data_IF_707465437896
#
_entry.id   IF_707465437896
#
_cell.length_a   1.000
_cell.length_b   1.000
_cell.length_c   1.000
_cell.angle_alpha   90.00
_cell.angle_beta   90.00
_cell.angle_gamma   90.00
#
_symmetry.space_group_name_H-M   'P 1'
#
loop_
_entity.id
_entity.type
_entity.pdbx_description
1 polymer ?
#
# COMPACT_ATOMS: atom_id res chain seq x y z
N UNK A 1 4.59 0.15 -17.20
CA UNK A 1 3.83 -0.17 -15.46
C UNK A 1 3.60 1.39 -15.01
N UNK A 2 2.50 1.51 -14.91
CA UNK A 2 1.88 2.82 -14.60
C UNK A 2 0.67 2.37 -13.62
N UNK A 3 0.29 3.34 -13.14
CA UNK A 3 -0.90 2.70 -12.26
C UNK A 3 -2.39 1.83 -12.82
N UNK A 4 -2.26 1.75 -14.23
CA UNK A 4 -3.53 1.37 -15.05
C UNK A 4 -2.82 -0.25 -15.47
N UNK A 5 -1.72 -0.44 -15.45
CA UNK A 5 -1.33 -1.69 -15.50
C UNK A 5 -0.93 -2.52 -14.13
N UNK A 6 -1.19 -1.87 -13.35
CA UNK A 6 -1.34 -2.54 -11.73
C UNK A 6 -3.11 -3.21 -11.80
N UNK A 7 -3.62 -2.12 -12.16
CA UNK A 7 -4.90 -2.71 -12.55
C UNK A 7 -5.25 -3.88 -13.19
N UNK A 8 -4.76 -3.46 -14.31
CA UNK A 8 -4.94 -4.41 -15.79
C UNK A 8 -4.27 -6.10 -14.94
N UNK A 9 -3.28 -6.12 -14.27
CA UNK A 9 -3.00 -7.26 -13.36
C UNK A 9 -3.76 -7.83 -12.02
N UNK A 10 -3.95 -7.43 -11.84
CA UNK A 10 -5.07 -7.38 -10.64
C UNK A 10 -6.28 -7.73 -10.96
N UNK A 11 -7.05 -7.20 -12.30
CA UNK A 11 -7.89 -7.54 -13.08
C UNK A 11 -7.92 -9.36 -13.48
N UNK A 12 -6.95 -9.52 -14.21
CA UNK A 12 -6.40 -10.64 -15.07
C UNK A 12 -6.19 -11.87 -13.66
N UNK A 13 -5.82 -11.49 -12.40
CA UNK A 13 -5.32 -12.49 -11.52
C UNK A 13 -6.89 -12.15 -10.76
N UNK A 14 -7.87 -11.82 -10.00
CA UNK A 14 -9.07 -11.55 -9.62
C UNK A 14 -9.88 -12.45 -10.25
N UNK A 15 -10.14 -11.52 -11.50
CA UNK A 15 -11.76 -12.07 -12.17
C UNK A 15 -11.06 -13.50 -13.55
N UNK A 16 -10.17 -13.26 -14.13
CA UNK A 16 -9.87 -14.46 -14.76
C UNK A 16 -9.00 -15.67 -14.37
N UNK A 17 -8.04 -15.65 -13.75
CA UNK A 17 -6.97 -16.90 -13.24
C UNK A 17 -7.87 -17.54 -11.84
N UNK A 18 -8.36 -16.69 -10.67
CA UNK A 18 -8.82 -17.04 -9.29
C UNK A 18 -10.27 -17.01 -9.28
N UNK A 19 -11.01 -16.41 -10.20
CA UNK A 19 -12.61 -16.19 -10.38
C UNK A 19 -13.09 -15.90 -9.19
N UNK A 20 -12.39 -14.99 -8.42
CA UNK A 20 -12.47 -14.64 -7.22
C UNK A 20 -14.00 -13.09 -7.02
N UNK A 21 -13.52 -12.51 -8.10
CA UNK A 21 -14.68 -11.54 -8.61
C UNK A 21 -15.31 -11.73 -10.05
N UNK A 22 -16.62 -11.28 -10.64
CA UNK A 22 -16.93 -11.08 -11.56
C UNK A 22 -16.24 -9.59 -11.82
N UNK A 23 -16.64 -9.35 -13.59
CA UNK A 23 -16.18 -8.27 -14.09
C UNK A 23 -16.84 -7.09 -13.43
N UNK A 24 -18.22 -6.99 -13.36
CA UNK A 24 -19.29 -5.76 -12.77
C UNK A 24 -18.71 -5.85 -10.91
N UNK A 25 -18.78 -6.94 -10.26
CA UNK A 25 -17.75 -6.57 -8.73
C UNK A 25 -16.46 -5.88 -8.94
N UNK A 26 -15.48 -6.17 -10.45
CA UNK A 26 -14.32 -5.62 -9.90
C UNK A 26 -14.17 -4.43 -10.34
N UNK A 27 -15.34 -3.73 -11.01
CA UNK A 27 -15.44 -2.31 -11.46
C UNK A 27 -16.12 -1.59 -10.59
N UNK A 28 -17.32 -2.27 -9.80
CA UNK A 28 -17.56 -1.80 -8.50
C UNK A 28 -16.58 -1.20 -7.47
N UNK A 29 -15.63 -2.36 -7.17
CA UNK A 29 -14.81 -2.05 -5.95
C UNK A 29 -14.00 -1.32 -6.67
N UNK A 30 -13.55 -1.27 -7.70
CA UNK A 30 -12.52 0.04 -8.22
C UNK A 30 -12.86 1.75 -8.39
N UNK A 31 -14.41 1.45 -8.76
CA UNK A 31 -14.69 2.72 -8.43
C UNK A 31 -14.55 3.41 -7.08
N UNK A 32 -15.47 2.29 -6.03
CA UNK A 32 -15.24 2.35 -4.57
C UNK A 32 -14.42 2.75 -4.04
N UNK A 33 -12.52 2.20 -4.34
CA UNK A 33 -11.39 2.51 -4.33
C UNK A 33 -10.49 3.75 -4.83
N UNK A 34 -11.80 4.38 -5.98
CA UNK A 34 -11.47 5.63 -6.66
C UNK A 34 -10.98 6.68 -5.82
N UNK A 35 -12.80 6.37 -5.19
CA UNK A 35 -13.54 7.16 -4.46
C UNK A 35 -13.05 7.70 -3.02
N UNK A 36 -11.76 6.57 -2.40
CA UNK A 36 -11.41 6.57 -1.26
C UNK A 36 -10.18 7.13 -0.76
N UNK A 37 -9.56 8.00 -0.14
CA UNK A 37 -8.33 8.54 0.09
C UNK A 37 -7.31 7.26 0.02
N UNK A 38 -6.33 6.82 -0.49
CA UNK A 38 -5.56 6.42 -0.79
C UNK A 38 -5.25 5.46 -2.33
N UNK A 39 -4.17 4.80 -2.21
CA UNK A 39 -4.11 3.83 -3.55
C UNK A 39 -5.03 2.99 -3.39
N UNK A 40 -5.88 2.84 -4.33
CA UNK A 40 -6.87 2.09 -5.26
C UNK A 40 -6.31 0.44 -5.41
N UNK A 41 -5.06 -0.01 -5.28
CA UNK A 41 -3.99 -1.09 -5.72
C UNK A 41 -4.11 -1.97 -4.64
N UNK A 42 -4.10 -1.23 -3.21
CA UNK A 42 -3.94 -1.53 -1.80
C UNK A 42 -5.21 -1.49 -1.42
N UNK A 43 -6.10 -1.28 -1.35
CA UNK A 43 -7.80 -0.55 -1.13
C UNK A 43 -8.66 -1.86 -2.05
N UNK A 44 -8.53 -2.05 -3.74
CA UNK A 44 -8.48 -3.30 -3.96
C UNK A 44 -7.94 -4.87 -3.40
N UNK A 45 -7.17 -4.64 -3.28
CA UNK A 45 -6.47 -5.99 -2.66
C UNK A 45 -7.36 -6.52 -1.24
N UNK A 46 -7.31 -5.19 -0.42
CA UNK A 46 -8.48 -5.65 1.02
C UNK A 46 -9.82 -5.74 0.55
N UNK A 47 -10.20 -4.86 0.00
CA UNK A 47 -11.88 -4.96 -0.42
C UNK A 47 -12.23 -6.44 -0.87
N UNK A 48 -11.14 -6.89 -1.76
CA UNK A 48 -11.49 -8.54 -2.37
C UNK A 48 -11.36 -9.31 -0.87
N UNK A 49 -10.41 -9.06 -0.38
CA UNK A 49 -10.50 -10.12 0.80
C UNK A 49 -11.80 -9.90 2.11
N UNK A 50 -11.82 -8.77 2.11
CA UNK A 50 -12.95 -8.29 3.01
C UNK A 50 -14.40 -9.41 2.41
N UNK A 51 -14.65 -8.90 1.22
CA UNK A 51 -15.86 -9.48 0.10
C UNK A 51 -15.50 -11.46 0.46
N UNK A 52 -14.28 -11.56 0.08
CA UNK A 52 -14.12 -13.00 0.02
C UNK A 52 -13.95 -14.02 1.29
N UNK A 53 -13.42 -13.56 2.04
CA UNK A 53 -13.29 -14.05 3.81
C UNK A 53 -13.91 -13.21 4.65
N UNK A 54 -14.10 -12.46 4.89
CA UNK A 54 -15.35 -11.49 5.59
C UNK A 54 -13.99 -10.39 6.19
N UNK A 55 -14.78 -9.82 7.75
CA UNK A 55 -13.67 -9.04 8.38
C UNK A 55 -12.33 -9.22 8.68
N UNK A 56 -12.15 -10.64 9.44
CA UNK A 56 -11.03 -11.24 9.45
C UNK A 56 -10.14 -11.59 8.20
N UNK A 57 -10.35 -12.11 7.23
CA UNK A 57 -10.00 -11.88 6.00
C UNK A 57 -9.32 -10.41 5.21
N UNK A 58 -10.28 -9.67 5.81
CA UNK A 58 -9.55 -8.43 5.42
C UNK A 58 -8.05 -7.76 5.97
N UNK A 59 -8.41 -7.80 6.95
CA UNK A 59 -7.60 -7.40 8.35
C UNK A 59 -6.35 -8.14 8.12
N UNK A 60 -6.31 -9.56 7.87
CA UNK A 60 -5.31 -10.52 7.65
C UNK A 60 -4.57 -9.97 6.17
N UNK A 61 -5.05 -9.74 5.10
CA UNK A 61 -4.68 -9.44 3.72
C UNK A 61 -3.89 -7.94 4.15
N UNK A 62 -4.72 -6.98 4.84
CA UNK A 62 -4.22 -5.71 4.98
C UNK A 62 -2.43 -5.83 6.16
N UNK A 63 -2.47 -6.84 7.13
CA UNK A 63 -0.91 -6.95 7.31
C UNK A 63 -0.15 -7.75 6.47
N UNK A 64 -0.55 -8.74 5.94
CA UNK A 64 0.24 -9.20 4.77
C UNK A 64 0.80 -8.76 4.16
N UNK A 65 -0.17 -7.68 3.35
CA UNK A 65 0.46 -6.36 2.63
C UNK A 65 1.56 -5.51 2.75
N UNK A 66 1.34 -4.81 4.23
CA UNK A 66 2.12 -3.66 4.91
C UNK A 66 3.16 -4.73 5.47
N UNK A 67 3.59 -5.59 6.15
CA UNK A 67 4.32 -6.25 7.01
C UNK A 67 5.50 -6.71 5.97
N UNK A 68 5.73 -7.09 4.84
CA UNK A 68 7.03 -6.55 3.90
C UNK A 68 7.58 -5.33 4.20
N UNK A 69 6.81 -4.46 3.32
CA UNK A 69 7.29 -2.83 3.34
C UNK A 69 7.80 -2.30 5.09
N UNK A 70 7.05 -3.13 6.14
CA UNK A 70 7.34 -2.43 7.21
C UNK A 70 8.67 -3.17 7.36
N UNK A 71 8.84 -3.94 7.37
CA UNK A 71 9.98 -5.31 7.82
C UNK A 71 11.19 -4.52 6.91
N UNK A 72 11.30 -4.69 5.83
CA UNK A 72 12.24 -3.75 5.37
C UNK A 72 12.38 -2.28 5.67
N UNK A 73 11.52 -1.72 5.96
CA UNK A 73 11.79 -0.29 6.57
C UNK A 73 12.32 -0.23 7.91
N UNK A 74 11.83 -0.99 8.85
CA UNK A 74 13.00 -1.33 9.96
C UNK A 74 13.63 -1.64 9.90
N UNK A 75 14.14 -3.00 9.09
CA UNK A 75 16.02 -3.20 9.20
C UNK A 75 16.53 -2.09 8.41
N UNK A 76 16.29 -1.68 7.71
CA UNK A 76 16.92 -0.22 6.81
C UNK A 76 16.74 1.34 7.83
N UNK A 77 16.06 1.06 8.71
CA UNK A 77 16.25 2.39 10.55
C UNK A 77 16.75 2.00 11.37
N UNK A 78 17.13 0.55 11.39
CA UNK A 78 17.89 -0.07 12.41
C UNK A 78 19.57 0.12 11.73
N UNK A 79 19.69 0.02 10.77
CA UNK A 79 20.87 -0.13 10.13
C UNK A 79 21.49 1.10 9.89
N UNK A 80 20.61 1.86 9.77
CA UNK A 80 21.42 3.30 9.53
C UNK A 80 21.39 3.86 11.30
N UNK A 81 20.31 3.71 11.98
CA UNK A 81 21.25 3.67 13.50
C UNK A 81 22.39 3.38 14.08
N UNK A 82 22.95 2.66 13.69
CA UNK A 82 24.36 2.10 13.76
C UNK A 82 25.29 2.46 13.26
N UNK A 83 24.81 3.24 11.87
CA UNK A 83 26.12 4.12 11.46
C UNK A 83 26.32 5.45 11.97
N UNK A 84 24.88 5.86 12.28
CA UNK A 84 24.64 7.63 12.15
C UNK A 84 25.02 7.66 13.98
N UNK A 85 25.85 8.84 14.26
CA UNK A 85 25.81 9.20 15.33
C UNK A 85 24.55 10.29 15.69
N UNK A 86 23.56 10.37 17.09
CA UNK A 86 22.51 10.91 17.11
C UNK A 86 22.77 11.99 17.92
N UNK A 87 23.78 12.65 18.33
CA UNK A 87 24.36 13.33 18.44
C UNK A 87 24.93 14.62 17.67
N UNK A 88 25.29 14.47 16.34
CA UNK A 88 25.39 14.92 15.43
C UNK A 88 25.28 14.44 13.88
N UNK A 89 24.00 13.92 13.55
CA UNK A 89 23.12 13.29 12.49
C UNK A 89 24.06 14.34 11.15
N UNK A 90 24.15 13.79 10.20
CA UNK A 90 24.08 14.43 8.82
C UNK A 90 23.03 15.65 8.66
N UNK A 91 23.09 16.74 8.16
CA UNK A 91 22.00 17.69 7.97
C UNK A 91 21.29 17.18 7.04
N UNK A 92 20.87 16.42 6.13
CA UNK A 92 20.04 15.72 4.95
C UNK A 92 19.52 14.58 5.73
N UNK A 93 19.77 14.24 6.50
CA UNK A 93 18.87 13.10 7.64
C UNK A 93 17.79 14.02 8.09
N UNK A 94 18.56 15.51 9.05
CA UNK A 94 17.53 15.87 9.49
C UNK A 94 15.93 16.65 8.50
N UNK A 95 16.71 17.00 7.28
CA UNK A 95 15.64 17.40 6.42
C UNK A 95 14.97 16.11 5.80
N UNK A 96 15.18 15.08 5.61
CA UNK A 96 13.84 13.67 5.64
C UNK A 96 12.74 13.68 5.93
N UNK A 97 12.50 13.83 7.49
CA UNK A 97 11.15 13.93 8.41
C UNK A 97 9.87 14.71 7.62
N UNK A 98 10.73 16.42 7.21
CA UNK A 98 9.69 17.47 6.70
C UNK A 98 9.77 16.99 5.64
N UNK A 99 10.49 16.64 4.70
CA UNK A 99 9.95 16.19 3.66
C UNK A 99 8.88 15.40 2.89
N UNK A 100 9.34 13.85 3.97
CA UNK A 100 8.18 13.15 3.99
C UNK A 100 6.68 13.62 4.68
N UNK A 101 6.76 14.14 5.68
CA UNK A 101 5.48 15.06 6.20
C UNK A 101 4.66 15.98 4.49
N UNK A 102 5.77 16.90 4.46
CA UNK A 102 5.03 17.61 3.05
C UNK A 102 4.66 16.61 1.83
N UNK A 103 5.17 15.37 1.86
CA UNK A 103 4.94 14.65 0.08
C UNK A 103 3.55 13.80 0.91
N UNK A 104 3.56 13.63 1.76
CA UNK A 104 1.94 12.57 3.02
C UNK A 104 0.80 13.96 2.21
N UNK A 105 1.25 15.48 3.04
CA UNK A 105 0.36 16.75 2.43
C UNK A 105 -0.21 16.87 1.23
N UNK A 106 0.77 16.91 -0.05
CA UNK A 106 0.32 16.79 -1.50
C UNK A 106 -0.65 15.98 -1.67
N UNK A 107 -0.36 14.41 -0.73
CA UNK A 107 -1.07 13.40 -1.40
C UNK A 107 -2.82 13.51 -0.98
N UNK A 108 -3.07 14.73 -0.32
CA UNK A 108 -4.28 15.07 0.14
C UNK A 108 -4.81 16.04 -0.27
N UNK A 109 -4.10 17.14 -1.17
CA UNK A 109 -4.78 18.67 -1.62
C UNK A 109 -4.30 18.09 -3.29
#
# INVERSE_FOLDING_TARGET
GGPQAHVAILRDHLVVQRNWLDEDQFTELFAIGQGLPGPTSTQLVVSTALARAGPIGGLTAFFLWNLPGLIVLTVCGVLIATFVDENNPPWYLIGLPPAAISLVFKAFY
#
